data_IF_131656915587
#
_entry.id   IF_131656915587
#
_cell.length_a   1.000
_cell.length_b   1.000
_cell.length_c   1.000
_cell.angle_alpha   90.00
_cell.angle_beta   90.00
_cell.angle_gamma   90.00
#
_symmetry.space_group_name_H-M   'P 1'
#
loop_
_entity.id
_entity.type
_entity.pdbx_description
1 polymer ?
#
# COMPACT_ATOMS: atom_id res chain seq x y z
N UNK A 1 -11.65 -10.24 34.78
CA UNK A 1 -12.24 -10.30 33.72
C UNK A 1 -12.07 -9.73 32.50
N UNK A 2 -12.08 -11.17 31.54
CA UNK A 2 -12.52 -11.18 30.63
C UNK A 2 -12.30 -10.14 29.54
N UNK A 3 -11.89 -10.67 28.34
CA UNK A 3 -12.61 -11.50 27.14
C UNK A 3 -11.26 -12.08 26.60
N UNK A 4 -10.81 -13.51 26.05
CA UNK A 4 -11.70 -14.56 25.90
C UNK A 4 -11.98 -13.91 23.66
N UNK A 5 -11.43 -14.31 23.27
CA UNK A 5 -11.49 -15.10 21.76
C UNK A 5 -10.48 -15.16 20.92
N UNK A 6 -8.96 -16.12 21.26
CA UNK A 6 -8.26 -16.96 20.28
C UNK A 6 -9.03 -18.12 19.24
N UNK A 7 -8.53 -17.71 18.65
CA UNK A 7 -9.24 -18.76 17.06
C UNK A 7 -9.01 -20.65 17.11
N UNK A 8 -9.71 -21.23 17.66
CA UNK A 8 -10.05 -22.40 17.89
C UNK A 8 -8.54 -23.18 16.73
N UNK A 9 -7.67 -23.26 17.23
CA UNK A 9 -6.20 -24.38 16.72
C UNK A 9 -7.62 -25.64 17.14
N UNK A 10 -7.81 -26.52 15.84
CA UNK A 10 -7.87 -27.37 16.14
C UNK A 10 -6.79 -28.53 16.05
N UNK A 11 -6.61 -29.26 17.06
CA UNK A 11 -5.42 -30.41 17.21
C UNK A 11 -6.06 -31.43 16.30
N UNK A 12 -5.77 -31.66 15.43
CA UNK A 12 -5.22 -33.23 14.63
C UNK A 12 -4.29 -33.72 15.17
N UNK A 13 -4.77 -34.49 15.98
CA UNK A 13 -3.92 -35.67 16.93
C UNK A 13 -3.79 -36.79 16.44
N UNK A 14 -3.56 -37.37 15.05
CA UNK A 14 -2.83 -38.77 14.37
C UNK A 14 -1.92 -38.56 14.13
N UNK A 15 -1.50 -39.56 13.85
CA UNK A 15 0.00 -39.71 13.97
C UNK A 15 0.42 -40.27 12.30
N UNK A 16 1.70 -39.42 11.86
CA UNK A 16 2.51 -39.58 10.64
C UNK A 16 2.65 -40.58 9.77
N UNK A 17 1.57 -40.55 9.09
CA UNK A 17 1.71 -41.08 7.45
C UNK A 17 1.64 -40.96 6.33
N UNK A 18 1.66 -39.54 5.51
CA UNK A 18 1.46 -39.27 4.95
C UNK A 18 1.18 -37.11 4.93
N UNK A 19 2.19 -36.05 5.08
CA UNK A 19 1.80 -35.32 5.53
C UNK A 19 2.21 -34.65 4.32
N UNK A 20 0.60 -34.09 3.73
CA UNK A 20 1.01 -33.35 2.79
C UNK A 20 1.87 -31.99 3.13
N UNK A 21 2.77 -31.31 2.80
CA UNK A 21 3.17 -29.84 2.81
C UNK A 21 2.34 -28.54 3.13
N UNK A 22 2.54 -27.63 3.54
CA UNK A 22 1.69 -26.26 3.30
C UNK A 22 1.35 -25.94 2.33
N UNK A 23 2.09 -26.83 1.34
CA UNK A 23 2.16 -26.21 -0.26
C UNK A 23 1.31 -27.35 -1.22
N UNK A 24 1.27 -28.32 -0.19
CA UNK A 24 -0.23 -29.34 -0.78
C UNK A 24 -1.36 -28.95 -0.43
N UNK A 25 -1.65 -28.75 0.98
CA UNK A 25 -2.82 -27.83 1.39
C UNK A 25 -3.65 -26.62 0.64
N UNK A 26 -2.23 -25.62 0.56
CA UNK A 26 -2.83 -24.46 -0.20
C UNK A 26 -3.02 -25.32 -1.75
N UNK A 27 -2.42 -25.86 -2.56
CA UNK A 27 -2.65 -26.14 -3.68
C UNK A 27 -4.24 -26.71 -3.56
N UNK A 28 -4.18 -27.45 -2.87
CA UNK A 28 -5.52 -28.36 -2.93
C UNK A 28 -6.58 -27.01 -2.48
N UNK A 29 -6.73 -26.02 -1.88
CA UNK A 29 -7.63 -25.29 -1.66
C UNK A 29 -7.69 -24.43 -2.88
N UNK A 30 -6.57 -24.12 -3.22
CA UNK A 30 -6.84 -23.28 -4.86
C UNK A 30 -7.39 -23.67 -6.01
N UNK A 31 -7.24 -25.21 -6.17
CA UNK A 31 -7.53 -26.51 -7.12
C UNK A 31 -9.13 -26.11 -6.75
N UNK A 32 -9.51 -26.55 -5.45
CA UNK A 32 -11.06 -26.75 -5.22
C UNK A 32 -12.14 -24.97 -5.26
N UNK A 33 -11.18 -23.86 -5.07
CA UNK A 33 -11.15 -22.94 -5.66
C UNK A 33 -11.80 -22.80 -6.66
N UNK A 34 -11.17 -22.99 -7.92
CA UNK A 34 -11.24 -22.70 -9.20
C UNK A 34 -12.71 -23.72 -9.65
N UNK A 35 -12.47 -25.01 -9.17
CA UNK A 35 -13.89 -25.98 -9.02
C UNK A 35 -15.11 -25.44 -8.94
N UNK A 36 -15.22 -24.62 -7.37
CA UNK A 36 -16.22 -24.39 -7.26
C UNK A 36 -16.55 -22.80 -7.95
N UNK A 37 -15.70 -22.09 -9.19
CA UNK A 37 -15.77 -20.93 -9.56
C UNK A 37 -16.47 -21.49 -10.83
N UNK A 38 -16.33 -22.97 -11.33
CA UNK A 38 -16.64 -23.60 -12.52
C UNK A 38 -18.14 -23.88 -12.37
N UNK A 39 -18.42 -24.41 -11.11
CA UNK A 39 -19.47 -24.61 -10.68
C UNK A 39 -20.26 -23.71 -10.67
N UNK A 40 -20.37 -22.16 -10.63
CA UNK A 40 -20.83 -21.14 -10.06
C UNK A 40 -20.92 -20.54 -8.87
N UNK A 41 -20.61 -21.42 -7.91
CA UNK A 41 -20.55 -21.41 -6.18
C UNK A 41 -19.45 -20.32 -6.11
N UNK A 42 -19.63 -18.84 -6.27
CA UNK A 42 -18.60 -18.16 -6.63
C UNK A 42 -18.41 -17.87 -4.56
N UNK A 43 -19.33 -18.39 -3.78
CA UNK A 43 -19.02 -17.78 -2.47
C UNK A 43 -17.95 -19.03 -1.84
N UNK A 44 -18.14 -20.48 -2.02
CA UNK A 44 -16.91 -21.12 -1.75
C UNK A 44 -15.71 -21.01 -2.80
N UNK A 45 -15.85 -20.76 -4.15
CA UNK A 45 -14.62 -20.02 -4.91
C UNK A 45 -14.10 -19.17 -4.36
N UNK A 46 -14.86 -18.44 -3.78
CA UNK A 46 -13.49 -16.69 -2.82
C UNK A 46 -13.39 -17.37 -2.08
N UNK A 47 -14.24 -18.04 -1.12
CA UNK A 47 -13.77 -18.82 0.14
C UNK A 47 -12.10 -19.61 -0.06
N UNK A 48 -12.38 -20.60 -0.45
CA UNK A 48 -11.22 -21.47 -0.72
C UNK A 48 -9.81 -20.71 -1.41
N UNK A 49 -10.19 -20.37 -2.55
CA UNK A 49 -9.15 -19.12 -3.04
C UNK A 49 -8.32 -18.18 -2.03
N UNK A 50 -8.93 -17.46 -1.11
CA UNK A 50 -8.61 -16.60 0.19
C UNK A 50 -8.14 -17.51 1.04
N UNK A 51 -8.25 -18.63 1.55
CA UNK A 51 -7.69 -19.77 2.44
C UNK A 51 -5.95 -20.28 2.07
N UNK A 52 -6.22 -20.60 -0.11
CA UNK A 52 -4.78 -20.71 -0.07
C UNK A 52 -4.18 -19.88 -0.02
N UNK A 53 -4.48 -18.36 -0.33
CA UNK A 53 -3.78 -17.33 -0.50
C UNK A 53 -2.78 -16.64 1.12
N UNK A 54 -3.94 -17.13 2.31
CA UNK A 54 -3.39 -16.72 3.50
C UNK A 54 -2.48 -17.90 3.95
N UNK A 55 -2.12 -19.22 3.27
CA UNK A 55 -1.22 -20.41 3.56
C UNK A 55 0.25 -19.76 2.92
N UNK A 56 0.05 -19.20 2.24
CA UNK A 56 0.92 -18.63 0.92
C UNK A 56 1.83 -17.27 1.36
N UNK A 57 0.84 -16.62 2.10
CA UNK A 57 1.22 -15.35 3.21
C UNK A 57 1.51 -15.85 4.24
N UNK A 58 1.51 -16.90 4.71
CA UNK A 58 1.69 -17.13 6.42
C UNK A 58 3.27 -17.68 6.42
N UNK A 59 3.99 -17.70 4.92
CA UNK A 59 5.12 -18.42 4.95
C UNK A 59 6.25 -18.05 3.92
N UNK A 60 7.49 -17.19 4.06
CA UNK A 60 8.36 -16.45 3.40
C UNK A 60 8.79 -17.55 2.43
N UNK A 61 8.50 -18.90 2.07
CA UNK A 61 9.30 -19.59 1.50
C UNK A 61 8.72 -19.80 0.12
N UNK A 62 7.35 -19.50 -0.08
CA UNK A 62 6.70 -19.64 -1.16
C UNK A 62 7.18 -19.21 -2.10
N UNK A 63 7.12 -19.67 -3.18
CA UNK A 63 7.20 -18.86 -4.57
C UNK A 63 6.67 -18.13 -4.99
N UNK A 64 7.08 -16.77 -5.35
CA UNK A 64 6.49 -15.85 -5.86
C UNK A 64 5.10 -15.94 -6.48
N UNK A 65 5.35 -16.82 -7.81
CA UNK A 65 4.56 -17.92 -9.24
C UNK A 65 3.06 -18.05 -8.30
N UNK A 66 3.59 -18.88 -6.65
CA UNK A 66 2.48 -19.48 -6.33
C UNK A 66 0.99 -18.41 -6.02
N UNK A 67 1.92 -17.67 -5.41
CA UNK A 67 1.03 -16.21 -4.24
C UNK A 67 0.39 -15.41 -5.84
N UNK A 68 1.06 -15.28 -6.74
CA UNK A 68 0.48 -15.00 -7.81
C UNK A 68 -0.36 -15.25 -8.98
N UNK A 69 -0.48 -17.23 -8.87
CA UNK A 69 -1.63 -17.49 -9.56
C UNK A 69 -3.01 -17.20 -8.45
N UNK A 70 -2.59 -17.53 -7.08
CA UNK A 70 -3.73 -17.42 -6.30
C UNK A 70 -4.70 -15.97 -6.27
N UNK A 71 -4.11 -14.83 -6.62
CA UNK A 71 -4.08 -13.58 -6.57
C UNK A 71 -5.17 -13.47 -8.09
N UNK A 72 -4.91 -14.22 -9.62
CA UNK A 72 -4.98 -14.08 -10.52
C UNK A 72 -6.50 -15.48 -10.22
N UNK A 73 -6.48 -15.84 -9.79
CA UNK A 73 -7.30 -16.66 -9.79
C UNK A 73 -8.58 -16.34 -9.16
N UNK A 74 -8.49 -15.59 -8.16
CA UNK A 74 -9.58 -14.39 -7.49
C UNK A 74 -9.91 -13.65 -8.04
N UNK A 75 -8.67 -12.96 -8.29
CA UNK A 75 -8.86 -11.46 -9.81
C UNK A 75 -10.04 -12.02 -11.13
N UNK A 76 -10.33 -12.95 -11.18
CA UNK A 76 -10.34 -13.77 -12.08
C UNK A 76 -12.13 -14.38 -12.03
N UNK A 77 -12.26 -14.27 -10.93
CA UNK A 77 -13.51 -14.45 -10.26
C UNK A 77 -14.57 -13.43 -9.87
N UNK A 78 -13.48 -11.92 -9.20
CA UNK A 78 -14.16 -11.38 -8.97
C UNK A 78 -14.73 -10.18 -10.97
N UNK A 79 -14.51 -10.59 -11.41
CA UNK A 79 -14.33 -10.19 -13.12
C UNK A 79 -15.37 -10.56 -13.34
N UNK A 80 -15.59 -11.73 -13.47
CA UNK A 80 -16.96 -12.47 -13.41
C UNK A 80 -18.41 -12.37 -12.73
N UNK A 81 -17.98 -11.81 -11.09
CA UNK A 81 -19.09 -11.39 -10.58
C UNK A 81 -18.95 -9.67 -11.30
N UNK A 82 -18.78 -9.49 -11.73
CA UNK A 82 -18.70 -8.03 -12.54
C UNK A 82 -18.19 -6.75 -11.31
N UNK A 83 -17.50 -7.46 -10.39
CA UNK A 83 -16.94 -6.88 -9.33
C UNK A 83 -15.37 -6.15 -9.62
N UNK A 84 -15.50 -5.52 -10.72
CA UNK A 84 -14.05 -4.48 -11.88
C UNK A 84 -13.14 -4.30 -11.34
N UNK A 85 -13.28 -3.36 -10.41
CA UNK A 85 -12.01 -2.94 -8.95
C UNK A 85 -11.70 -3.96 -8.81
N UNK A 86 -12.44 -4.92 -7.43
CA UNK A 86 -11.73 -5.90 -7.08
C UNK A 86 -10.74 -6.58 -7.86
N UNK A 87 -11.66 -7.16 -9.11
CA UNK A 87 -10.25 -7.67 -10.15
C UNK A 87 -9.36 -6.61 -10.35
N UNK A 88 -9.17 -5.64 -10.43
CA UNK A 88 -8.05 -5.01 -11.12
C UNK A 88 -7.22 -4.67 -9.41
N UNK A 89 -7.75 -4.76 -8.09
CA UNK A 89 -6.91 -5.16 -6.77
C UNK A 89 -5.92 -6.52 -6.72
N UNK A 90 -6.20 -7.58 -7.26
CA UNK A 90 -6.23 -8.61 -7.11
C UNK A 90 -5.07 -8.93 -8.40
N UNK A 91 -5.19 -8.53 -9.61
CA UNK A 91 -4.03 -8.42 -10.53
C UNK A 91 -3.38 -7.64 -10.39
N UNK A 92 -3.30 -6.31 -9.57
CA UNK A 92 -2.11 -5.58 -9.60
C UNK A 92 -1.54 -6.51 -8.16
N UNK A 93 -1.94 -6.92 -6.67
CA UNK A 93 -1.41 -7.93 -5.95
C UNK A 93 -0.38 -9.26 -7.26
N UNK A 94 -0.99 -9.45 -8.30
CA UNK A 94 -0.22 -10.71 -8.61
C UNK A 94 0.77 -10.13 -9.32
N UNK A 95 0.83 -8.87 -9.76
CA UNK A 95 1.77 -8.43 -10.63
C UNK A 95 2.90 -7.91 -10.03
N UNK A 96 2.74 -7.13 -8.74
CA UNK A 96 3.44 -7.01 -7.51
C UNK A 96 4.30 -8.49 -7.04
N UNK A 97 3.87 -9.42 -6.86
CA UNK A 97 4.29 -10.69 -6.70
C UNK A 97 5.53 -11.06 -7.65
N UNK A 98 4.98 -10.83 -8.89
CA UNK A 98 6.23 -11.78 -10.09
C UNK A 98 6.87 -10.16 -10.17
N UNK A 99 6.71 -9.24 -10.25
CA UNK A 99 8.09 -8.20 -10.59
C UNK A 99 9.18 -7.88 -9.37
N UNK A 100 8.68 -8.32 -8.14
CA UNK A 100 9.65 -8.46 -7.09
C UNK A 100 11.28 -9.27 -7.21
N UNK A 101 10.82 -10.12 -8.17
CA UNK A 101 12.38 -10.60 -8.45
C UNK A 101 12.69 -11.10 -10.31
N UNK A 102 13.32 -10.38 -10.16
CA UNK A 102 13.78 -10.59 -12.00
C UNK A 102 13.42 -11.88 -12.71
N UNK A 103 13.85 -12.70 -11.81
CA UNK A 103 13.80 -14.37 -12.67
C UNK A 103 13.01 -15.18 -12.76
N UNK A 104 11.13 -14.06 -13.03
CA UNK A 104 10.03 -14.77 -12.69
C UNK A 104 9.48 -14.84 -14.36
N UNK A 105 9.45 -16.30 -14.68
CA UNK A 105 8.30 -16.68 -15.70
C UNK A 105 7.72 -15.91 -16.50
N UNK A 106 7.81 -15.51 -17.47
CA UNK A 106 7.19 -14.73 -18.53
C UNK A 106 5.99 -14.85 -18.90
N UNK A 107 5.57 -16.18 -18.81
CA UNK A 107 4.46 -16.15 -19.29
C UNK A 107 3.25 -16.15 -18.25
N UNK A 108 3.54 -16.09 -16.85
CA UNK A 108 2.44 -15.99 -15.93
C UNK A 108 2.28 -14.42 -15.87
N UNK A 109 3.45 -13.46 -16.19
CA UNK A 109 3.14 -12.35 -15.71
C UNK A 109 2.49 -11.74 -17.14
N UNK A 110 2.70 -12.30 -18.22
CA UNK A 110 1.94 -11.78 -19.74
C UNK A 110 0.34 -12.29 -19.28
N UNK A 111 -0.09 -13.36 -18.60
CA UNK A 111 -1.27 -13.62 -18.60
C UNK A 111 -2.01 -12.27 -17.45
N UNK A 112 -1.38 -12.14 -16.60
CA UNK A 112 -1.29 -11.41 -15.68
C UNK A 112 -2.20 -9.45 -15.95
N UNK A 113 -1.04 -9.47 -17.08
CA UNK A 113 -1.27 -7.79 -17.97
C UNK A 113 -2.42 -8.22 -19.08
N UNK A 114 -2.69 -9.44 -19.63
CA UNK A 114 -4.05 -9.50 -20.68
C UNK A 114 -5.38 -9.25 -19.50
N UNK A 115 -5.15 -9.53 -18.53
CA UNK A 115 -6.58 -9.83 -17.76
C UNK A 115 -6.68 -8.65 -16.79
N UNK A 116 -5.66 -7.95 -16.76
CA UNK A 116 -5.75 -6.50 -16.05
C UNK A 116 -6.15 -5.52 -17.26
N UNK A 117 -5.08 -5.37 -18.28
CA UNK A 117 -5.76 -4.69 -19.62
C UNK A 117 -7.20 -4.77 -19.73
N UNK A 118 -7.88 -6.19 -20.05
CA UNK A 118 -9.34 -6.74 -20.63
C UNK A 118 -10.29 -5.90 -19.17
N UNK A 119 -9.70 -6.03 -18.30
CA UNK A 119 -10.58 -5.38 -17.29
C UNK A 119 -10.00 -3.78 -17.01
N UNK A 120 -9.33 -3.22 -16.92
CA UNK A 120 -9.57 -2.07 -17.45
C UNK A 120 -10.07 -1.12 -18.59
N UNK A 121 -10.50 -1.88 -19.73
CA UNK A 121 -10.85 -1.74 -21.07
C UNK A 121 -12.68 -1.66 -20.33
N UNK A 122 -13.11 -2.48 -19.57
CA UNK A 122 -14.35 -2.52 -18.82
C UNK A 122 -14.44 -1.60 -18.38
N UNK A 123 -14.02 -0.99 -17.87
CA UNK A 123 -14.11 0.17 -16.73
C UNK A 123 -13.42 1.99 -18.08
N UNK A 124 -13.98 1.65 -19.33
CA UNK A 124 -13.50 2.87 -20.38
C UNK A 124 -11.93 3.62 -20.26
N UNK A 125 -10.92 2.74 -19.36
CA UNK A 125 -9.07 3.00 -19.37
C UNK A 125 -9.36 2.68 -20.70
N UNK A 126 -9.26 2.82 -21.49
CA UNK A 126 -8.99 2.09 -23.29
C UNK A 126 -7.67 2.35 -23.51
N UNK A 127 -6.48 3.30 -22.76
CA UNK A 127 -5.38 3.41 -22.83
C UNK A 127 -4.70 3.01 -22.14
N UNK A 128 -4.68 2.84 -20.79
CA UNK A 128 -3.98 1.64 -19.92
C UNK A 128 -4.10 0.96 -20.85
N UNK A 129 -5.68 0.25 -20.91
CA UNK A 129 -6.34 -1.70 -21.37
C UNK A 129 -4.96 -1.52 -22.33
N UNK A 130 -4.51 -1.16 -23.67
CA UNK A 130 -3.64 -1.48 -24.76
C UNK A 130 -2.23 -0.96 -24.04
N UNK A 131 -2.07 0.16 -23.24
CA UNK A 131 -0.76 -0.05 -22.25
C UNK A 131 -0.17 -2.25 -22.09
N UNK A 132 -1.17 -2.72 -21.19
CA UNK A 132 -1.26 -3.61 -20.20
C UNK A 132 -1.09 -5.32 -21.80
N UNK A 133 -2.24 -5.03 -22.82
CA UNK A 133 -2.59 -6.11 -23.27
C UNK A 133 -0.72 -5.99 -24.12
N UNK A 134 -0.23 -5.35 -24.60
CA UNK A 134 1.14 -5.45 -25.51
C UNK A 134 2.12 -5.98 -24.29
N UNK A 135 2.19 -5.34 -23.37
CA UNK A 135 2.96 -6.06 -22.26
C UNK A 135 2.17 -7.45 -22.26
N UNK A 136 1.68 -7.93 -21.86
CA UNK A 136 0.93 -9.03 -21.99
C UNK A 136 1.40 -10.06 -23.20
N UNK A 137 1.24 -9.52 -24.36
CA UNK A 137 1.24 -10.37 -25.90
C UNK A 137 2.82 -10.53 -25.84
N UNK A 138 3.54 -9.49 -25.35
CA UNK A 138 5.27 -9.31 -25.43
C UNK A 138 6.07 -10.48 -24.94
N UNK A 139 5.29 -11.30 -23.02
CA UNK A 139 5.78 -12.25 -22.62
C UNK A 139 5.12 -13.40 -22.63
N UNK A 140 3.91 -13.32 -23.32
CA UNK A 140 3.31 -14.40 -23.65
C UNK A 140 3.94 -15.20 -25.03
N UNK A 141 4.75 -14.12 -25.48
CA UNK A 141 5.14 -14.56 -26.91
C UNK A 141 3.89 -14.83 -28.17
N UNK A 142 3.13 -14.19 -27.47
CA UNK A 142 1.90 -14.48 -28.17
C UNK A 142 1.80 -14.00 -30.07
N UNK A 143 2.11 -14.70 -30.62
CA UNK A 143 2.36 -13.76 -32.02
C UNK A 143 0.90 -13.58 -33.01
N UNK A 144 0.40 -12.64 -32.78
CA UNK A 144 -0.61 -12.28 -33.58
C UNK A 144 -0.88 -12.55 -34.83
N UNK A 145 0.17 -13.52 -35.62
CA UNK A 145 0.21 -14.18 -36.75
C UNK A 145 -1.01 -15.37 -36.72
N UNK A 146 -1.23 -16.25 -35.22
CA UNK A 146 -1.93 -17.53 -34.87
C UNK A 146 -3.41 -16.96 -35.35
N UNK A 147 -3.39 -16.29 -34.51
CA UNK A 147 -5.29 -15.36 -34.76
C UNK A 147 -5.39 -14.71 -35.45
N UNK A 148 -4.62 -14.63 -36.35
CA UNK A 148 -4.75 -13.81 -37.33
C UNK A 148 -4.82 -14.50 -38.93
N UNK A 149 -3.74 -15.79 -38.83
CA UNK A 149 -3.75 -17.05 -39.43
C UNK A 149 -5.19 -17.81 -39.56
N UNK A 150 -5.75 -18.32 -38.22
CA UNK A 150 -7.40 -18.75 -37.88
C UNK A 150 -8.36 -18.34 -38.76
N UNK A 151 -7.81 -16.64 -38.68
CA UNK A 151 -9.00 -15.91 -39.05
C UNK A 151 -8.53 -16.35 -40.35
N UNK A 152 -7.73 -16.20 -41.15
CA UNK A 152 -7.32 -16.14 -42.69
C UNK A 152 -7.75 -17.28 -43.26
N UNK A 153 -7.30 -18.16 -43.06
CA UNK A 153 -7.49 -19.59 -42.73
C UNK A 153 -9.06 -20.10 -42.79
N UNK A 154 -10.01 -19.00 -42.39
CA UNK A 154 -11.78 -19.29 -42.51
C UNK A 154 -12.29 -18.55 -43.45
N UNK A 155 -10.90 -17.55 -44.26
CA UNK A 155 -11.49 -17.17 -45.51
C UNK A 155 -10.87 -17.69 -47.22
N UNK A 156 -10.21 -18.54 -46.77
CA UNK A 156 -9.39 -19.14 -47.59
C UNK A 156 -10.18 -19.26 -48.91
N UNK A 157 -9.71 -19.09 -49.89
CA UNK A 157 -10.40 -19.13 -51.22
C UNK A 157 -11.86 -18.62 -51.51
N UNK A 158 -12.23 -17.26 -50.51
CA UNK A 158 -13.84 -17.10 -50.42
C UNK A 158 -13.65 -15.68 -50.96
N UNK A 159 -14.48 -14.81 -51.85
CA UNK A 159 -14.58 -13.34 -52.38
C UNK A 159 -14.92 -13.09 -50.41
N UNK A 160 -14.18 -11.92 -49.88
CA UNK A 160 -14.35 -11.09 -49.35
C UNK A 160 -14.73 -9.51 -49.32
N UNK A 161 -16.20 -9.19 -48.72
CA UNK A 161 -15.52 -7.54 -48.68
C UNK A 161 -15.13 -6.78 -47.65
N UNK A 162 -14.16 -6.43 -47.07
CA UNK A 162 -13.94 -5.34 -46.44
C UNK A 162 -14.31 -4.24 -45.97
N UNK A 163 -14.94 -3.84 -45.84
CA UNK A 163 -15.40 -2.81 -44.61
C UNK A 163 -14.48 -1.98 -43.76
N UNK A 164 -14.01 -0.68 -44.01
CA UNK A 164 -13.38 -0.15 -42.48
C UNK A 164 -14.16 1.08 -42.38
N UNK A 165 -13.99 1.47 -41.53
CA UNK A 165 -14.82 3.18 -40.70
C UNK A 165 -13.28 3.23 -40.74
N UNK A 166 -13.43 4.82 -40.93
CA UNK A 166 -12.33 5.91 -40.38
C UNK A 166 -13.53 6.40 -39.36
N UNK A 167 -13.19 6.32 -38.23
CA UNK A 167 -13.83 7.66 -36.94
C UNK A 167 -12.94 8.86 -37.18
N UNK A 168 -13.43 9.37 -37.85
CA UNK A 168 -13.30 10.95 -37.78
C UNK A 168 -13.16 11.21 -36.08
N UNK A 169 -11.74 11.65 -35.61
CA UNK A 169 -11.48 11.94 -34.25
C UNK A 169 -12.39 12.77 -33.51
N UNK A 170 -13.43 13.66 -34.01
CA UNK A 170 -14.41 14.26 -32.96
C UNK A 170 -16.07 13.45 -33.07
N UNK A 171 -16.14 12.60 -33.17
CA UNK A 171 -16.81 11.32 -32.92
C UNK A 171 -18.41 11.58 -33.26
N UNK A 172 -18.25 12.45 -34.31
CA UNK A 172 -19.47 13.10 -34.95
C UNK A 172 -20.73 12.27 -36.26
N UNK A 173 -20.00 10.80 -36.20
CA UNK A 173 -20.63 9.69 -36.76
C UNK A 173 -20.71 10.05 -38.70
N UNK A 174 -21.24 8.68 -39.08
CA UNK A 174 -20.75 8.17 -40.40
C UNK A 174 -20.93 9.68 -41.50
N UNK A 175 -20.03 9.92 -42.17
CA UNK A 175 -20.52 10.50 -43.53
C UNK A 175 -19.83 9.67 -44.72
N UNK A 176 -18.97 8.34 -44.50
CA UNK A 176 -19.09 7.63 -45.88
C UNK A 176 -18.33 6.33 -45.63
N UNK A 177 -18.97 5.17 -46.03
CA UNK A 177 -18.26 3.92 -46.38
C UNK A 177 -17.52 3.36 -47.07
N UNK A 178 -15.75 2.93 -47.13
CA UNK A 178 -15.27 2.84 -48.17
C UNK A 178 -15.36 1.17 -47.89
N UNK A 179 -15.39 0.67 -49.04
CA UNK A 179 -15.32 -0.83 -49.09
C UNK A 179 -13.60 -1.07 -50.29
N UNK A 180 -13.17 -2.28 -49.98
CA UNK A 180 -12.66 -2.80 -50.91
C UNK A 180 -13.19 -4.18 -51.09
N UNK A 181 -13.53 -4.23 -52.57
CA UNK A 181 -13.93 -5.51 -53.24
C UNK A 181 -13.25 -6.66 -53.81
N UNK A 182 -13.24 -7.63 -53.85
CA UNK A 182 -12.34 -8.88 -54.77
C UNK A 182 -11.86 -8.81 -54.14
N UNK A 183 -11.33 -8.55 -52.67
CA UNK A 183 -10.01 -9.29 -51.87
C UNK A 183 -9.86 -10.92 -51.96
N UNK A 184 -9.47 -11.57 -52.60
CA UNK A 184 -8.75 -12.85 -52.57
C UNK A 184 -7.74 -13.30 -51.32
N UNK A 185 -7.43 -14.35 -50.70
CA UNK A 185 -6.86 -14.70 -49.31
C UNK A 185 -6.57 -16.06 -49.91
N UNK A 186 -4.79 -16.10 -50.28
CA UNK A 186 -4.26 -17.13 -50.50
C UNK A 186 -4.66 -18.18 -51.43
N UNK A 187 -3.74 -18.75 -51.71
CA UNK A 187 -2.66 -19.34 -52.61
C UNK A 187 -2.55 -19.33 -53.80
N UNK A 188 -1.39 -18.94 -55.22
CA UNK A 188 -0.05 -19.89 -54.84
C UNK A 188 1.00 -18.79 -54.65
N UNK A 189 1.73 -18.99 -53.82
CA UNK A 189 3.26 -18.07 -53.40
C UNK A 189 2.83 -16.63 -52.91
N UNK A 190 1.78 -16.13 -51.95
CA UNK A 190 1.85 -15.42 -50.74
C UNK A 190 1.96 -14.05 -51.43
N UNK A 191 0.63 -14.01 -51.87
CA UNK A 191 0.24 -11.94 -52.23
C UNK A 191 -1.37 -11.86 -51.87
N UNK A 192 -1.69 -10.93 -50.79
CA UNK A 192 -3.27 -10.40 -51.17
C UNK A 192 -3.38 -9.32 -52.74
N UNK A 193 -3.91 -9.55 -53.32
CA UNK A 193 -4.03 -9.00 -54.44
C UNK A 193 -5.64 -8.35 -54.47
N UNK A 194 -5.06 -7.04 -54.96
CA UNK A 194 -6.32 -5.22 -54.85
C UNK A 194 -6.74 -5.50 -56.93
N UNK A 195 -7.69 -4.89 -57.01
CA UNK A 195 -7.63 -4.62 -58.31
C UNK A 195 -7.97 -2.75 -57.96
N UNK A 196 -6.78 -2.58 -57.82
CA UNK A 196 -6.19 -0.85 -58.34
C UNK A 196 -7.29 0.06 -57.86
N UNK A 197 -7.99 0.38 -57.50
CA UNK A 197 -9.10 1.37 -57.09
C UNK A 197 -9.78 1.25 -56.24
N UNK A 198 -10.01 2.62 -55.38
CA UNK A 198 -11.07 2.89 -54.48
C UNK A 198 -12.08 3.62 -55.44
N UNK A 199 -13.22 2.66 -54.76
CA UNK A 199 -14.69 3.72 -55.99
C UNK A 199 -15.27 4.42 -54.50
N UNK A 200 -15.87 6.40 -54.45
CA UNK A 200 -16.32 6.27 -53.32
C UNK A 200 -18.04 6.66 -54.51
N UNK A 201 -18.82 6.09 -53.53
CA UNK A 201 -20.10 5.70 -54.09
C UNK A 201 -21.28 6.97 -52.74
N UNK A 202 -21.69 7.89 -53.36
CA UNK A 202 -22.97 8.71 -52.20
C UNK A 202 -24.02 8.32 -52.70
N UNK A 203 -25.13 7.68 -51.54
CA UNK A 203 -26.43 7.91 -51.47
C UNK A 203 -26.99 9.19 -51.61
N UNK A 204 -27.27 9.44 -52.72
CA UNK A 204 -28.02 10.53 -53.23
C UNK A 204 -29.90 9.67 -53.58
N UNK A 205 -30.82 10.01 -53.40
CA UNK A 205 -32.18 9.11 -54.15
C UNK A 205 -32.28 9.11 -55.41
N UNK A 206 -31.76 7.99 -55.67
CA UNK A 206 -32.60 7.40 -57.33
C UNK A 206 -31.21 6.82 -58.39
N UNK A 207 -30.19 6.40 -57.65
CA UNK A 207 -29.01 5.38 -58.41
C UNK A 207 -27.50 5.55 -57.75
N UNK A 208 -26.73 4.50 -57.86
CA UNK A 208 -25.70 4.33 -57.46
C UNK A 208 -24.55 4.95 -58.49
N UNK A 209 -24.31 5.52 -58.39
CA UNK A 209 -22.89 6.13 -59.67
C UNK A 209 -21.54 6.49 -58.88
N UNK A 210 -20.73 5.75 -59.57
CA UNK A 210 -19.15 6.07 -58.90
C UNK A 210 -18.70 7.38 -59.25
N UNK A 211 -18.19 8.26 -58.06
CA UNK A 211 -18.18 9.22 -58.49
C UNK A 211 -16.61 9.58 -58.68
N UNK A 212 -15.32 8.92 -57.98
CA UNK A 212 -14.04 8.76 -58.46
C UNK A 212 -13.21 7.67 -58.30
N UNK A 213 -12.29 7.33 -59.17
CA UNK A 213 -11.50 6.43 -59.30
C UNK A 213 -10.12 7.11 -59.16
N UNK A 214 -9.33 6.13 -57.94
CA UNK A 214 -8.04 6.99 -58.02
C UNK A 214 -7.25 5.98 -57.53
N UNK A 215 -6.22 5.83 -57.64
CA UNK A 215 -4.84 4.75 -57.78
C UNK A 215 -4.10 5.01 -56.44
N UNK A 216 -3.63 3.60 -55.83
CA UNK A 216 -3.03 3.71 -54.19
C UNK A 216 -1.58 3.49 -54.47
N UNK A 217 -0.34 3.84 -53.45
CA UNK A 217 0.54 3.45 -53.62
C UNK A 217 0.64 1.92 -53.39
N UNK A 218 2.13 0.96 -54.17
CA UNK A 218 2.04 -0.04 -53.47
C UNK A 218 2.76 -0.45 -52.83
N UNK A 219 4.09 0.34 -52.43
CA UNK A 219 4.84 0.87 -51.89
C UNK A 219 4.74 0.73 -49.95
N UNK A 220 4.03 0.69 -49.77
CA UNK A 220 3.48 1.07 -48.04
C UNK A 220 3.79 2.13 -47.28
N UNK A 221 3.66 3.03 -48.52
CA UNK A 221 4.04 4.51 -47.71
C UNK A 221 2.63 5.11 -47.70
N UNK A 222 2.35 5.28 -46.12
CA UNK A 222 0.49 5.83 -45.88
C UNK A 222 0.72 7.36 -47.01
N UNK A 223 -0.36 7.48 -48.03
CA UNK A 223 -0.31 8.19 -48.74
C UNK A 223 -1.81 9.09 -47.63
N UNK A 224 -1.49 9.74 -46.40
CA UNK A 224 -2.39 10.61 -46.04
C UNK A 224 -3.16 11.72 -46.83
N UNK A 225 -4.40 11.11 -47.01
CA UNK A 225 -5.01 11.97 -47.71
C UNK A 225 -5.45 13.05 -46.68
N UNK A 226 -5.17 14.10 -46.86
CA UNK A 226 -5.91 14.91 -45.71
C UNK A 226 -6.51 16.03 -46.17
N UNK A 227 -7.61 15.97 -46.22
CA UNK A 227 -8.46 16.65 -46.62
C UNK A 227 -9.43 17.49 -44.91
N UNK A 228 -8.46 17.99 -44.41
CA UNK A 228 -9.13 18.85 -43.65
C UNK A 228 -7.82 20.31 -43.18
N UNK A 229 -7.93 21.36 -43.81
CA UNK A 229 -6.87 22.13 -43.33
C UNK A 229 -7.16 22.53 -41.36
N UNK A 230 -6.08 21.40 -41.32
CA UNK A 230 -5.80 21.18 -39.96
C UNK A 230 -5.60 22.47 -38.90
N UNK A 231 -7.00 22.75 -38.13
CA UNK A 231 -7.06 24.07 -37.54
C UNK A 231 -5.63 24.02 -36.83
N UNK A 232 -4.53 24.75 -37.13
CA UNK A 232 -3.35 25.20 -36.37
C UNK A 232 -3.49 24.77 -35.06
N UNK A 233 -2.92 24.21 -34.25
CA UNK A 233 -3.46 23.67 -32.93
C UNK A 233 -2.10 24.98 -32.23
N UNK A 234 -2.54 26.02 -31.29
CA UNK A 234 -1.51 27.04 -30.62
C UNK A 234 -1.64 26.89 -29.19
N UNK A 235 -2.46 25.95 -28.58
CA UNK A 235 -2.43 25.71 -26.70
C UNK A 235 -3.62 25.16 -26.09
N UNK A 236 -3.59 24.92 -25.25
CA UNK A 236 -4.38 24.91 -23.78
C UNK A 236 -4.85 26.02 -23.39
N UNK A 237 -6.64 25.88 -22.90
CA UNK A 237 -7.04 26.65 -21.49
C UNK A 237 -7.71 25.48 -20.61
N UNK A 238 -6.82 25.83 -19.66
CA UNK A 238 -7.13 24.73 -18.76
C UNK A 238 -8.39 26.04 -17.35
N UNK A 239 -9.14 25.25 -17.11
CA UNK A 239 -10.38 25.30 -16.34
C UNK A 239 -10.24 24.99 -14.98
N UNK A 240 -10.65 25.59 -13.62
CA UNK A 240 -11.07 24.72 -12.30
C UNK A 240 -12.01 25.51 -11.82
N UNK A 241 -12.96 24.39 -11.35
CA UNK A 241 -14.27 24.48 -10.51
C UNK A 241 -15.41 25.93 -11.55
N UNK A 242 -15.02 26.60 -12.28
CA UNK A 242 -15.76 27.26 -13.69
C UNK A 242 -15.14 27.26 -14.51
N UNK A 243 -16.11 26.88 -15.26
CA UNK A 243 -15.97 26.32 -17.23
C UNK A 243 -16.35 26.92 -17.91
N UNK A 244 -16.47 28.77 -17.47
CA UNK A 244 -16.53 30.05 -18.33
C UNK A 244 -15.61 30.72 -18.42
N UNK A 245 -14.57 30.56 -17.39
CA UNK A 245 -13.07 31.19 -17.37
C UNK A 245 -12.36 30.46 -17.17
N UNK A 246 -11.14 31.07 -17.87
CA UNK A 246 -9.98 29.68 -18.25
C UNK A 246 -9.38 30.24 -16.70
N UNK A 247 -8.85 29.30 -16.27
CA UNK A 247 -7.91 29.46 -14.88
C UNK A 247 -6.41 29.37 -15.05
N UNK A 248 -6.09 29.13 -16.76
CA UNK A 248 -5.33 29.58 -17.34
C UNK A 248 -5.00 29.56 -18.77
N UNK A 249 -4.49 29.98 -19.67
CA UNK A 249 -4.48 30.19 -20.94
C UNK A 249 -3.36 29.89 -21.41
N UNK A 250 -3.49 29.92 -22.79
CA UNK A 250 -1.76 29.44 -23.73
C UNK A 250 -0.68 28.80 -23.33
N UNK A 251 -1.58 27.87 -23.01
CA UNK A 251 -0.84 26.42 -21.94
C UNK A 251 -0.16 25.40 -23.52
N UNK A 252 0.93 25.31 -23.66
CA UNK A 252 1.77 24.95 -24.65
C UNK A 252 1.96 23.40 -24.12
N UNK A 253 2.49 23.24 -22.73
CA UNK A 253 2.72 22.07 -22.31
C UNK A 253 1.28 20.71 -22.34
N UNK A 254 1.59 19.43 -22.71
CA UNK A 254 0.52 18.79 -22.33
C UNK A 254 0.37 17.94 -20.57
N UNK A 255 0.93 18.34 -19.94
CA UNK A 255 0.16 18.52 -18.89
C UNK A 255 0.17 19.97 -17.71
N UNK A 256 -1.14 20.27 -16.74
CA UNK A 256 -0.57 21.23 -15.84
C UNK A 256 -0.78 21.22 -14.41
N UNK A 257 -0.28 21.90 -14.05
CA UNK A 257 -0.43 21.48 -12.11
C UNK A 257 -1.13 22.48 -11.46
N UNK A 258 -2.16 22.18 -10.82
CA UNK A 258 -2.94 22.80 -9.77
C UNK A 258 -2.23 23.12 -8.41
N UNK A 259 -1.91 24.34 -8.32
CA UNK A 259 -1.23 24.58 -6.58
C UNK A 259 -2.14 25.07 -5.90
N UNK A 260 -1.92 25.10 -4.58
CA UNK A 260 -2.93 25.87 -3.48
C UNK A 260 -4.52 25.69 -3.74
N UNK A 261 -4.99 24.48 -4.09
CA UNK A 261 -6.10 24.02 -3.95
C UNK A 261 -6.58 23.99 -2.90
N UNK A 262 -7.77 24.30 -2.13
CA UNK A 262 -8.85 23.97 -0.80
C UNK A 262 -9.13 22.13 -1.20
N UNK A 263 -9.13 21.97 0.47
CA UNK A 263 -9.49 20.41 0.33
C UNK A 263 -11.19 20.53 -0.34
N UNK A 264 -11.54 19.60 -0.71
CA UNK A 264 -12.81 19.11 -0.84
C UNK A 264 -12.93 18.65 -2.56
N UNK A 265 -13.92 18.73 -3.33
CA UNK A 265 -14.66 18.23 -4.24
C UNK A 265 -14.29 19.28 -5.54
N UNK A 266 -13.25 19.32 -6.87
CA UNK A 266 -12.67 20.15 -7.67
C UNK A 266 -13.75 19.39 -8.89
N UNK A 267 -13.57 20.25 -10.12
CA UNK A 267 -13.89 20.06 -11.38
C UNK A 267 -12.58 20.60 -12.13
N UNK A 268 -11.42 19.93 -12.75
CA UNK A 268 -10.66 20.21 -13.76
C UNK A 268 -11.10 20.51 -15.04
N UNK A 269 -11.35 21.39 -15.85
CA UNK A 269 -11.32 21.17 -17.87
C UNK A 269 -10.13 21.33 -18.51
N UNK A 270 -10.45 20.65 -19.82
CA UNK A 270 -8.90 21.12 -20.40
C UNK A 270 -10.08 21.59 -21.86
N UNK A 271 -9.25 22.78 -22.79
CA UNK A 271 -9.88 22.69 -23.72
C UNK A 271 -8.76 23.16 -24.94
N UNK A 272 -8.62 22.36 -26.04
CA UNK A 272 -7.84 23.00 -26.92
C UNK A 272 -8.30 24.20 -28.33
N UNK A 273 -7.19 25.08 -28.03
CA UNK A 273 -7.51 26.07 -29.21
C UNK A 273 -6.53 26.29 -30.29
N UNK A 274 -7.19 26.51 -31.74
CA UNK A 274 -6.92 26.68 -32.58
C UNK A 274 -6.74 28.21 -32.93
N UNK A 275 -6.08 28.23 -34.41
CA UNK A 275 -5.85 29.69 -34.65
C UNK A 275 -7.80 29.96 -35.11
N UNK A 276 -8.49 29.26 -35.38
CA UNK A 276 -9.49 29.12 -35.87
C UNK A 276 -10.61 28.99 -34.90
N UNK A 277 -10.64 28.57 -33.56
CA UNK A 277 -11.67 28.46 -32.83
C UNK A 277 -11.07 27.00 -31.95
N UNK A 278 -11.52 27.21 -30.83
CA UNK A 278 -11.58 26.41 -29.64
C UNK A 278 -12.44 24.81 -29.71
N UNK A 279 -11.85 23.53 -29.20
CA UNK A 279 -12.48 22.55 -29.20
C UNK A 279 -13.32 22.20 -28.04
N UNK A 280 -14.33 21.11 -27.41
CA UNK A 280 -15.31 21.26 -26.48
C UNK A 280 -14.52 20.96 -25.23
N UNK A 281 -14.58 21.54 -24.26
CA UNK A 281 -13.94 21.56 -23.01
C UNK A 281 -14.27 19.97 -22.53
N UNK A 282 -13.23 19.40 -21.91
CA UNK A 282 -13.35 17.95 -21.27
C UNK A 282 -12.94 18.09 -19.74
N UNK A 283 -13.53 17.59 -19.00
CA UNK A 283 -13.71 17.66 -17.51
C UNK A 283 -13.43 16.10 -17.01
N UNK A 284 -12.29 16.38 -16.05
CA UNK A 284 -12.15 15.60 -15.19
C UNK A 284 -12.90 16.37 -13.02
N UNK A 285 -13.46 15.17 -12.43
CA UNK A 285 -13.14 16.03 -11.07
C UNK A 285 -12.52 14.83 -10.03
N UNK A 286 -12.35 15.44 -9.16
CA UNK A 286 -11.27 14.84 -8.22
C UNK A 286 -11.49 15.59 -6.97
N UNK A 287 -10.71 14.92 -5.87
CA UNK A 287 -10.94 15.67 -4.73
C UNK A 287 -9.67 15.50 -3.97
N UNK A 288 -9.63 16.90 -3.61
CA UNK A 288 -8.77 17.02 -2.82
C UNK A 288 -8.51 16.95 -1.21
N UNK A 289 -7.87 15.71 -0.18
CA UNK A 289 -7.39 15.93 1.21
C UNK A 289 -6.93 16.64 1.50
N UNK A 290 -7.26 17.36 3.09
CA UNK A 290 -5.89 17.51 3.80
C UNK A 290 -4.95 16.54 4.51
N UNK A 291 -3.77 16.58 4.65
CA UNK A 291 -2.67 16.08 5.33
C UNK A 291 -2.66 16.50 6.40
N UNK A 292 -2.21 15.51 7.51
CA UNK A 292 -2.33 16.52 8.92
C UNK A 292 -0.94 15.26 9.55
N UNK A 293 -0.31 16.25 10.46
CA UNK A 293 1.18 15.70 11.18
C UNK A 293 0.43 14.92 12.52
N UNK A 294 0.98 13.99 12.81
CA UNK A 294 0.66 13.36 14.80
C UNK A 294 2.19 13.40 15.03
N UNK A 295 2.77 14.37 16.07
CA UNK A 295 3.91 14.21 17.03
C UNK A 295 3.63 13.46 17.78
N UNK A 296 4.10 12.45 18.10
CA UNK A 296 4.63 11.93 19.32
C UNK A 296 5.65 11.89 20.18
N UNK A 297 5.71 12.18 21.32
CA UNK A 297 7.09 12.48 22.36
C UNK A 297 6.55 11.36 23.47
N UNK A 298 7.44 11.24 23.53
CA UNK A 298 8.16 9.48 24.20
C UNK A 298 9.20 9.71 25.50
N UNK A 299 8.48 9.68 26.41
CA UNK A 299 8.96 9.63 28.04
C UNK A 299 8.54 9.01 29.07
N UNK A 300 10.08 9.12 29.69
CA UNK A 300 9.95 8.39 31.22
C UNK A 300 9.63 9.44 32.40
N UNK A 301 8.51 9.31 32.84
CA UNK A 301 8.20 10.79 33.95
C UNK A 301 8.33 12.13 33.14
N UNK A 302 9.48 12.65 33.08
CA UNK A 302 9.64 13.80 32.81
C UNK A 302 10.96 14.47 32.05
N UNK A 303 11.00 12.99 31.63
CA UNK A 303 12.26 12.92 30.72
C UNK A 303 12.32 12.31 29.24
N UNK A 304 12.90 12.88 28.27
CA UNK A 304 12.35 12.29 27.06
C UNK A 304 13.46 10.79 27.04
N UNK A 305 12.85 10.27 26.07
CA UNK A 305 13.22 8.50 25.78
C UNK A 305 13.98 8.73 24.04
N UNK A 306 15.33 9.04 23.96
CA UNK A 306 15.62 8.93 22.70
C UNK A 306 16.08 7.46 22.14
N UNK A 307 15.81 7.27 21.13
CA UNK A 307 15.66 5.48 20.22
C UNK A 307 14.75 5.00 20.78
N UNK A 308 13.33 5.28 21.03
CA UNK A 308 12.58 4.45 21.28
C UNK A 308 12.03 4.07 19.81
N UNK A 309 11.24 2.68 19.36
CA UNK A 309 10.63 2.06 18.25
C UNK A 309 9.40 2.50 18.62
N UNK A 310 8.63 3.11 17.60
CA UNK A 310 7.64 4.03 17.36
C UNK A 310 6.79 3.08 16.07
N UNK A 311 6.21 1.85 16.38
CA UNK A 311 5.24 1.42 15.06
C UNK A 311 4.04 2.11 15.12
N UNK A 312 3.45 2.93 14.15
CA UNK A 312 2.79 4.17 14.18
C UNK A 312 1.54 3.07 12.70
N UNK A 313 0.99 2.28 12.62
CA UNK A 313 0.21 1.75 11.49
C UNK A 313 0.65 0.63 10.77
N UNK A 314 1.49 -0.43 11.48
CA UNK A 314 2.88 -1.11 10.94
C UNK A 314 3.84 -0.47 10.20
N UNK A 315 4.14 0.84 9.99
CA UNK A 315 5.50 1.45 10.16
C UNK A 315 6.38 1.91 11.36
N UNK A 316 7.72 1.42 11.38
CA UNK A 316 8.50 1.32 12.22
C UNK A 316 9.30 2.68 12.29
N UNK A 317 9.10 3.98 13.44
CA UNK A 317 10.27 5.05 13.60
C UNK A 317 10.73 5.11 14.59
N UNK A 318 11.52 6.16 14.57
CA UNK A 318 13.16 6.01 15.92
C UNK A 318 13.17 7.35 16.45
N UNK A 319 12.77 7.83 17.75
CA UNK A 319 12.56 9.07 18.72
C UNK A 319 14.06 9.64 18.33
N UNK A 320 13.91 10.61 18.51
CA UNK A 320 14.83 11.84 18.47
C UNK A 320 16.13 11.77 19.73
N UNK A 321 16.54 12.70 20.05
CA UNK A 321 17.07 13.63 21.56
C UNK A 321 15.91 14.10 21.90
N UNK A 322 14.96 14.45 21.54
CA UNK A 322 13.94 15.06 22.44
C UNK A 322 12.88 14.35 22.77
N UNK A 323 13.12 12.76 22.40
CA UNK A 323 11.94 11.68 22.06
C UNK A 323 10.97 11.70 21.73
N UNK A 324 11.47 12.86 20.33
CA UNK A 324 10.46 13.39 19.10
C UNK A 324 10.07 12.18 18.33
N UNK A 325 8.74 11.99 17.40
CA UNK A 325 8.36 11.83 16.37
C UNK A 325 7.37 12.71 15.31
N UNK A 326 7.37 12.66 14.00
CA UNK A 326 6.49 13.46 13.63
C UNK A 326 5.91 12.82 12.38
N UNK A 327 5.08 12.17 12.29
CA UNK A 327 4.28 11.10 10.86
C UNK A 327 3.79 12.40 10.53
N UNK A 328 3.82 12.00 9.44
CA UNK A 328 3.22 13.50 8.56
C UNK A 328 2.60 12.59 7.01
N UNK A 329 2.26 13.48 6.52
CA UNK A 329 0.97 13.03 5.27
C UNK A 329 0.01 12.32 5.57
N UNK A 330 -0.57 12.59 7.18
CA UNK A 330 -2.08 11.59 7.64
C UNK A 330 -3.02 12.32 6.74
N UNK A 331 -4.09 11.02 6.83
CA UNK A 331 -5.59 11.71 6.38
C UNK A 331 -6.00 11.35 7.85
N UNK A 332 -7.97 11.64 7.45
CA UNK A 332 -8.82 11.53 8.97
C UNK A 332 -8.89 10.04 9.14
N UNK A 333 -8.16 9.94 10.64
CA UNK A 333 -8.87 8.09 10.42
C UNK A 333 -8.05 7.66 11.99
N UNK A 334 -8.48 6.88 12.77
CA UNK A 334 -7.97 5.85 13.98
C UNK A 334 -6.59 5.04 13.28
N UNK A 335 -5.41 5.48 13.80
CA UNK A 335 -4.27 4.79 13.71
C UNK A 335 -3.88 4.12 15.11
N UNK A 336 -3.59 2.83 15.54
CA UNK A 336 -2.79 2.01 15.95
C UNK A 336 -1.51 2.41 16.68
N UNK A 337 -1.17 2.41 17.46
CA UNK A 337 0.47 2.31 17.58
C UNK A 337 0.87 1.41 18.88
N UNK A 338 2.02 1.13 18.30
CA UNK A 338 3.05 0.68 19.72
C UNK A 338 4.24 1.14 19.95
N UNK A 339 5.00 1.82 21.30
CA UNK A 339 6.07 2.25 21.42
C UNK A 339 6.70 1.23 22.57
N UNK A 340 7.70 0.81 21.77
CA UNK A 340 8.87 -0.48 22.96
C UNK A 340 10.28 0.37 22.80
N UNK A 341 10.69 0.30 23.81
CA UNK A 341 12.23 0.38 23.86
C UNK A 341 12.85 -0.40 25.13
N UNK A 342 13.89 -1.32 24.79
CA UNK A 342 14.29 -2.41 25.42
C UNK A 342 14.78 -1.34 26.98
N UNK A 343 14.44 -2.13 28.08
CA UNK A 343 14.38 -1.76 29.58
C UNK A 343 13.25 -1.30 30.20
N UNK A 344 12.20 -1.12 29.18
CA UNK A 344 10.47 -0.62 29.20
C UNK A 344 9.33 -1.46 28.84
N UNK A 345 8.16 -1.37 29.42
CA UNK A 345 7.40 -2.41 29.15
C UNK A 345 6.86 -1.36 27.61
N UNK A 346 6.03 -1.96 26.83
CA UNK A 346 5.60 -1.69 25.51
C UNK A 346 4.10 -0.85 25.65
N UNK A 347 3.82 0.53 25.52
CA UNK A 347 3.26 1.04 25.33
C UNK A 347 2.17 0.78 24.17
N UNK A 348 0.95 0.96 24.15
CA UNK A 348 -0.10 0.55 22.89
C UNK A 348 -1.35 1.67 23.17
N UNK A 349 -1.51 2.18 21.96
CA UNK A 349 -2.85 3.14 21.92
C UNK A 349 -3.21 3.25 20.49
N UNK A 350 -4.26 4.26 21.04
CA UNK A 350 -4.88 4.81 19.27
C UNK A 350 -5.11 6.23 18.96
N UNK A 351 -4.49 6.50 18.16
CA UNK A 351 -4.48 8.25 17.67
C UNK A 351 -5.34 8.35 16.91
N UNK A 352 -6.62 9.45 17.33
CA UNK A 352 -7.48 9.37 16.19
C UNK A 352 -7.11 10.96 15.44
N UNK A 353 -6.68 11.23 14.28
CA UNK A 353 -6.85 12.32 13.71
C UNK A 353 -8.07 12.38 12.94
N UNK A 354 -8.51 13.86 12.88
CA UNK A 354 -9.48 14.40 12.75
C UNK A 354 -10.17 15.95 12.41
N UNK A 355 -9.57 16.33 11.28
CA UNK A 355 -9.75 17.52 10.92
C UNK A 355 -8.66 18.38 11.37
N UNK A 356 -7.70 17.95 12.16
CA UNK A 356 -6.28 18.63 12.38
C UNK A 356 -4.72 18.05 12.84
N UNK A 357 -3.75 19.00 13.43
CA UNK A 357 -2.52 17.68 13.49
C UNK A 357 -3.00 17.68 15.29
N UNK A 358 -2.08 16.43 15.36
CA UNK A 358 -2.46 15.88 16.79
C UNK A 358 -1.03 15.70 17.71
N UNK A 359 -0.77 16.18 18.98
CA UNK A 359 0.26 16.02 19.91
C UNK A 359 0.24 14.92 20.87
N UNK A 360 1.07 14.06 20.96
CA UNK A 360 0.57 13.31 22.05
C UNK A 360 1.69 12.93 22.92
N UNK A 361 1.95 12.67 24.39
CA UNK A 361 2.71 12.05 24.94
C UNK A 361 2.84 10.38 25.42
N UNK A 362 3.66 10.40 25.25
CA UNK A 362 3.45 8.39 25.63
C UNK A 362 4.55 8.31 26.68
N UNK A 363 4.13 7.81 27.87
CA UNK A 363 5.07 7.48 29.11
C UNK A 363 4.99 5.89 29.10
N UNK A 364 6.47 5.52 29.08
CA UNK A 364 6.77 4.34 28.76
C UNK A 364 7.51 3.90 30.68
N UNK A 365 6.76 3.09 31.19
CA UNK A 365 7.16 2.63 32.18
C UNK A 365 8.56 1.55 32.20
N UNK A 366 9.21 1.58 33.29
CA UNK A 366 10.73 0.64 33.18
C UNK A 366 10.42 -0.67 33.68
N UNK A 367 10.60 -1.91 32.87
CA UNK A 367 10.89 -3.59 33.39
C UNK A 367 11.93 -3.68 34.43
N UNK A 368 12.83 -2.92 34.78
CA UNK A 368 13.84 -3.58 36.21
C UNK A 368 13.34 -2.34 37.37
N UNK A 369 13.80 -3.31 38.39
CA UNK A 369 13.83 -2.13 39.61
C UNK A 369 15.13 -1.56 39.15
N UNK A 370 15.48 -0.03 39.56
CA UNK A 370 16.68 0.29 39.18
C UNK A 370 17.66 0.09 39.89
N UNK A 371 18.39 -1.35 39.71
CA UNK A 371 19.51 -1.58 41.01
C UNK A 371 20.77 -0.83 41.31
N UNK A 372 20.71 0.54 41.62
CA UNK A 372 21.42 1.57 41.76
C UNK A 372 21.39 2.44 42.32
N UNK A 373 20.16 3.29 42.44
CA UNK A 373 20.11 4.61 43.24
C UNK A 373 20.65 4.38 44.67
N UNK A 374 20.89 3.41 45.29
CA UNK A 374 21.88 4.19 46.63
C UNK A 374 22.94 3.28 46.88
N UNK A 375 23.25 3.03 45.55
CA UNK A 375 24.48 2.52 45.19
C UNK A 375 25.93 3.30 45.66
N UNK A 376 25.64 4.47 45.54
CA UNK A 376 26.49 5.87 46.26
C UNK A 376 26.16 6.59 47.40
N UNK A 377 25.55 6.03 48.10
CA UNK A 377 24.57 6.13 49.61
C UNK A 377 25.97 5.66 50.77
N UNK A 378 26.49 7.02 50.83
CA UNK A 378 27.63 7.29 52.15
C UNK A 378 27.31 7.34 53.45
N UNK A 379 27.98 6.52 54.50
CA UNK A 379 27.56 6.65 55.75
C UNK A 379 28.32 7.01 56.55
N UNK A 380 28.53 7.42 57.43
CA UNK A 380 29.36 8.34 58.16
C UNK A 380 29.02 9.43 59.34
N UNK A 381 29.97 9.21 60.69
CA UNK A 381 31.38 8.51 60.74
C UNK A 381 31.05 6.67 61.27
N UNK A 382 32.04 5.85 60.66
CA UNK A 382 32.25 4.66 61.00
C UNK A 382 33.44 4.55 61.67
N UNK A 383 33.89 4.62 62.70
CA UNK A 383 33.02 3.98 63.86
C UNK A 383 31.90 5.27 64.25
N UNK A 384 30.33 5.45 64.49
CA UNK A 384 29.88 6.41 64.80
C UNK A 384 29.06 6.86 66.62
N UNK A 385 28.97 7.21 67.15
CA UNK A 385 28.76 7.84 68.60
C UNK A 385 27.45 7.83 68.91
N UNK A 386 27.21 9.25 68.57
CA UNK A 386 25.67 9.48 69.57
C UNK A 386 25.04 10.00 67.72
N UNK A 387 25.46 9.91 66.67
CA UNK A 387 24.43 10.34 65.54
C UNK A 387 25.52 9.76 64.16
N UNK A 388 24.80 9.38 63.07
CA UNK A 388 24.97 8.61 61.80
C UNK A 388 24.92 10.14 60.64
N UNK A 389 25.45 10.30 59.52
CA UNK A 389 25.27 11.28 58.98
C UNK A 389 24.91 10.16 57.39
N UNK A 390 24.18 11.00 56.40
CA UNK A 390 24.06 10.46 55.25
C UNK A 390 24.07 10.92 53.87
N UNK A 391 24.45 10.66 53.02
CA UNK A 391 24.57 11.51 51.43
C UNK A 391 23.00 11.33 51.02
N UNK A 392 23.07 12.63 50.20
CA UNK A 392 21.51 11.99 49.43
C UNK A 392 20.36 11.94 50.17
N UNK A 393 20.36 12.43 51.32
CA UNK A 393 18.82 11.94 52.13
C UNK A 393 17.67 12.08 51.51
N UNK A 394 17.47 13.13 50.75
CA UNK A 394 16.13 13.59 49.92
C UNK A 394 15.59 11.94 49.00
N UNK A 395 16.60 10.85 48.78
CA UNK A 395 16.35 10.01 48.36
C UNK A 395 16.14 8.14 49.15
N UNK A 396 15.96 8.83 50.01
CA UNK A 396 15.96 7.46 51.51
C UNK A 396 14.46 8.18 51.87
N UNK A 397 13.82 6.95 51.90
CA UNK A 397 12.29 7.17 52.61
C UNK A 397 12.69 6.77 54.00
N UNK A 398 13.05 5.80 54.40
CA UNK A 398 12.82 4.66 55.83
C UNK A 398 14.68 4.61 55.84
N UNK A 399 15.20 4.24 57.27
CA UNK A 399 16.07 3.76 57.71
C UNK A 399 15.64 2.66 58.64
N UNK A 400 15.99 1.44 58.90
CA UNK A 400 15.96 0.52 59.57
C UNK A 400 17.51 -0.26 60.73
N UNK A 401 17.62 -0.16 61.57
CA UNK A 401 18.75 -0.44 62.19
C UNK A 401 18.57 -1.73 63.27
N UNK A 402 19.29 -2.72 62.80
CA UNK A 402 19.00 -3.39 63.42
C UNK A 402 20.50 -4.23 63.73
N UNK A 403 20.36 -4.99 65.20
CA UNK A 403 21.75 -5.15 65.54
C UNK A 403 22.00 -6.50 64.71
N UNK A 404 23.56 -7.07 64.73
CA UNK A 404 23.94 -8.11 64.20
C UNK A 404 23.37 -9.62 64.71
N UNK A 405 22.16 -10.13 65.88
CA UNK A 405 21.56 -10.92 65.57
C UNK A 405 19.80 -11.00 65.07
N UNK A 406 19.82 -9.55 64.33
CA UNK A 406 18.89 -9.72 63.54
C UNK A 406 17.35 -8.69 64.41
N UNK A 407 17.60 -8.54 65.71
CA UNK A 407 16.60 -7.44 66.48
C UNK A 407 16.52 -6.24 65.68
N UNK A 408 15.39 -5.67 65.38
CA UNK A 408 15.27 -4.63 65.38
C UNK A 408 15.22 -3.45 65.94
N UNK A 409 16.47 -2.18 66.32
CA UNK A 409 16.85 -1.33 67.80
C UNK A 409 16.25 0.10 67.26
N UNK A 410 15.64 0.36 65.88
CA UNK A 410 15.39 1.77 65.30
C UNK A 410 14.63 1.54 64.19
N UNK A 411 13.44 2.59 64.19
CA UNK A 411 12.91 2.12 62.44
C UNK A 411 12.43 3.48 62.23
N UNK A 412 13.20 4.56 61.30
CA UNK A 412 12.37 5.62 61.00
C UNK A 412 12.14 5.85 59.49
N UNK A 413 11.28 6.77 59.18
CA UNK A 413 10.97 7.64 58.31
C UNK A 413 11.73 8.40 58.11
N UNK A 414 12.70 8.66 57.51
CA UNK A 414 13.38 10.01 56.77
C UNK A 414 12.59 10.82 55.60
N UNK A 415 11.93 12.12 56.43
CA UNK A 415 11.94 13.22 56.05
C UNK A 415 12.57 14.38 54.92
N UNK A 416 13.67 13.55 54.23
CA UNK A 416 15.19 14.56 53.93
C UNK A 416 16.31 14.72 54.94
N UNK A 417 15.84 14.29 56.08
CA UNK A 417 16.94 14.73 57.48
C UNK A 417 18.29 14.34 57.01
N UNK A 418 19.84 14.84 56.71
CA UNK A 418 20.91 14.40 56.40
C UNK A 418 21.44 13.18 57.51
N UNK A 419 21.05 13.70 59.01
CA UNK A 419 21.27 12.96 59.97
C UNK A 419 20.19 12.36 61.29
N UNK A 420 20.91 11.21 61.55
CA UNK A 420 19.81 10.31 62.48
C UNK A 420 20.85 10.21 63.82
N UNK A 421 19.83 10.64 64.79
CA UNK A 421 20.35 10.26 66.09
C UNK A 421 20.16 9.08 66.45
N UNK A 422 21.41 8.22 66.98
CA UNK A 422 21.21 7.03 67.44
C UNK A 422 22.24 7.30 69.16
N UNK A 423 21.71 8.00 70.26
CA UNK A 423 22.25 8.04 71.28
C UNK A 423 22.10 6.67 72.36
N UNK A 424 20.07 6.54 71.83
CA UNK A 424 19.77 5.49 72.72
C UNK A 424 20.32 4.18 71.97
N UNK A 425 21.35 4.22 71.09
CA UNK A 425 21.78 2.19 70.94
C UNK A 425 23.15 2.17 71.72
N UNK A 426 23.07 1.18 72.62
CA UNK A 426 24.13 0.48 73.19
C UNK A 426 25.29 0.46 71.97
N UNK A 427 26.47 0.41 72.46
CA UNK A 427 27.71 0.39 71.82
C UNK A 427 27.88 -1.42 71.05
N UNK A 428 28.58 -1.55 70.67
CA UNK A 428 28.24 -2.36 69.32
C UNK A 428 28.31 -2.23 68.12
N UNK A 429 27.98 -3.81 67.18
CA UNK A 429 27.96 -3.90 65.59
C UNK A 429 26.53 -3.46 64.97
N UNK A 430 25.91 -3.60 64.16
CA UNK A 430 24.55 -2.84 63.58
C UNK A 430 24.69 -2.84 62.10
N UNK A 431 23.60 -3.50 61.44
CA UNK A 431 22.94 -3.51 60.28
C UNK A 431 22.35 -2.10 59.82
N UNK A 432 22.79 -1.49 59.31
CA UNK A 432 21.48 -0.01 58.79
C UNK A 432 21.32 -0.21 57.45
N UNK A 433 19.78 -0.73 57.23
CA UNK A 433 19.30 -0.49 55.95
C UNK A 433 18.62 0.46 56.18
N UNK A 434 18.82 0.92 54.52
CA UNK A 434 18.02 2.57 53.66
C UNK A 434 17.17 1.56 52.95
N UNK A 435 15.72 2.23 53.18
CA UNK A 435 14.76 2.07 51.84
C UNK A 435 14.51 3.40 50.96
N UNK A 436 14.73 3.23 49.76
CA UNK A 436 14.47 4.17 48.33
C UNK A 436 12.83 4.89 48.38
N UNK A 437 12.20 5.64 47.88
CA UNK A 437 10.98 5.84 47.45
C UNK A 437 10.36 4.84 46.40
N UNK A 438 11.32 4.35 45.59
CA UNK A 438 10.83 3.11 45.14
C UNK A 438 10.98 1.92 44.88
N UNK A 439 11.69 1.75 46.17
CA UNK A 439 11.49 0.14 46.90
C UNK A 439 13.18 -0.52 47.11
N UNK A 440 13.76 0.76 46.38
CA UNK A 440 15.17 0.57 46.22
C UNK A 440 16.02 -0.04 48.20
N UNK A 441 16.66 -0.85 47.85
CA UNK A 441 17.19 -0.94 49.69
C UNK A 441 19.00 -1.19 49.32
N UNK A 442 19.64 -0.22 50.29
CA UNK A 442 21.46 -0.75 50.76
C UNK A 442 21.03 -0.97 52.27
N UNK A 443 22.38 -1.63 52.57
CA UNK A 443 22.95 -1.94 53.65
C UNK A 443 23.52 -1.63 54.11
N UNK A 444 24.36 -1.18 55.00
CA UNK A 444 25.70 -0.74 55.31
C UNK A 444 26.10 -1.31 57.12
N UNK A 445 27.15 -1.82 57.34
CA UNK A 445 27.82 -2.43 58.57
C UNK A 445 28.55 -1.29 59.26
N UNK A 446 27.92 -0.73 60.29
CA UNK A 446 28.39 0.77 61.55
C UNK A 446 28.41 -0.44 62.41
N UNK A 447 29.57 0.52 63.23
CA UNK A 447 30.17 -0.13 64.63
C UNK A 447 29.53 1.87 65.65
N UNK A 448 29.23 1.28 66.83
CA UNK A 448 28.89 2.32 67.71
C UNK A 448 30.13 1.81 68.71
N UNK A 449 30.67 3.32 69.02
CA UNK A 449 31.58 2.97 70.37
C UNK A 449 31.62 4.44 71.33
#
# INVERSE_FOLDING_TARGET
MAYTILASIVVVSQPLSSFQSLDSIAQDYNNAGVEFAMDGDFAKASEFLLKSIAIRESAPNFSPQKLANGYLNLGNLKFVQNQVDSALFYYHKAETALTANDSISNSLLGTVYVQYGTAKNTVHDSENAIVYIKKGISLLSINLSDNAERVIAAYQGQEVKLAWQGVDGDGQGLWSSWFIDYVTVGNAKGAVSFDGKLQHVSKSSGGSSIVSERSFSRDGSVAAVSNKSAKAFVSYSIYLDNMTTPHAENVSGTSFEFTGLTVGNHTAGVQRVYETGASEIVMIEFTTTADYTVTLTVIDGETPIEGATVNFDGVDYTTDVAGIVAITDLIDGAYAYIVSMTGYHNATGEIVVDGADVEESIALTPTGIESGFLSNLKVYPNPFSNEISITSANRVNRVIITSIVGQCVMDITLNGSETINTSELSNGIYLVTFEGHKGEHAVRKMIKK
#
